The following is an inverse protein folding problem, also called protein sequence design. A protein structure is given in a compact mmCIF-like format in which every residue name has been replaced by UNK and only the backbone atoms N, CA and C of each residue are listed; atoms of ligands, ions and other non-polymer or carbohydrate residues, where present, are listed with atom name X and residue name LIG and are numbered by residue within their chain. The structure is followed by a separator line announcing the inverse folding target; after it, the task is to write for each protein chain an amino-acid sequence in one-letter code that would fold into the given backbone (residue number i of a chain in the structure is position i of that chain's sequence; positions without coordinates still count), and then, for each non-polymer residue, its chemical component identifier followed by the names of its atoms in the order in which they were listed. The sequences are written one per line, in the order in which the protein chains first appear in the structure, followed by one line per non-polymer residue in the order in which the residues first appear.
data_IF_161594901423
#
_entry.id   IF_161594901423
#
_cell.length_a   1.000
_cell.length_b   1.000
_cell.length_c   1.000
_cell.angle_alpha   90.00
_cell.angle_beta   90.00
_cell.angle_gamma   90.00
#
_symmetry.space_group_name_H-M   'P 1'
#
loop_
_entity.id
_entity.type
_entity.pdbx_description
1 polymer ?
#
# COMPACT_ATOMS: atom_id res chain seq x y z
N UNK A 1 -12.40 -9.39 10.59
CA UNK A 1 -13.45 -8.55 9.74
C UNK A 1 -13.61 -8.59 8.08
N UNK A 2 -15.37 -9.17 8.00
CA UNK A 2 -15.56 -9.57 6.42
C UNK A 2 -14.82 -8.63 5.57
N UNK A 3 -13.97 -8.73 4.91
CA UNK A 3 -13.39 -7.64 3.53
C UNK A 3 -14.05 -7.78 2.30
N UNK A 4 -14.98 -7.35 1.29
CA UNK A 4 -15.97 -7.46 0.66
C UNK A 4 -14.61 -7.27 -0.63
N UNK A 5 -13.48 -6.25 -0.14
CA UNK A 5 -12.79 -6.08 -1.43
C UNK A 5 -11.27 -7.07 -1.38
N UNK A 6 -11.10 -8.23 -0.05
CA UNK A 6 -10.21 -8.61 -0.01
C UNK A 6 -9.54 -9.65 -1.41
N UNK A 7 -10.73 -10.06 -2.35
CA UNK A 7 -10.29 -10.70 -3.44
C UNK A 7 -9.71 -10.01 -4.02
N UNK A 8 -9.76 -8.79 -4.89
CA UNK A 8 -9.41 -7.60 -5.26
C UNK A 8 -7.95 -7.38 -4.99
N UNK A 9 -7.85 -7.08 -4.19
CA UNK A 9 -6.84 -6.84 -3.35
C UNK A 9 -5.82 -7.91 -3.76
N UNK A 10 -6.31 -8.96 -3.45
CA UNK A 10 -5.14 -10.16 -3.65
C UNK A 10 -5.11 -10.56 -5.37
N UNK A 11 -5.97 -9.80 -5.98
CA UNK A 11 -5.91 -10.24 -7.69
C UNK A 11 -4.48 -9.13 -8.14
N UNK A 12 -4.95 -7.96 -6.99
CA UNK A 12 -3.87 -7.34 -7.83
C UNK A 12 -2.33 -7.60 -7.30
N UNK A 13 -2.40 -7.55 -5.94
CA UNK A 13 -0.99 -8.30 -5.40
C UNK A 13 -0.60 -9.21 -6.51
N UNK A 14 -1.54 -10.29 -7.26
CA UNK A 14 -0.58 -11.15 -8.08
C UNK A 14 -0.40 -11.03 -8.99
N UNK A 15 -1.08 -9.72 -9.92
CA UNK A 15 -1.27 -9.12 -10.76
C UNK A 15 0.04 -8.39 -10.92
N UNK A 16 0.95 -7.50 -9.96
CA UNK A 16 1.38 -6.81 -10.26
C UNK A 16 2.63 -7.25 -9.84
N UNK A 17 2.66 -8.20 -8.64
CA UNK A 17 4.23 -9.05 -8.11
C UNK A 17 4.43 -10.07 -8.54
N UNK A 18 3.20 -10.92 -9.16
CA UNK A 18 3.64 -12.06 -9.63
C UNK A 18 3.33 -12.53 -11.19
N UNK A 19 2.26 -11.71 -11.86
CA UNK A 19 2.45 -11.38 -13.19
C UNK A 19 3.28 -11.21 -14.25
N UNK A 20 2.85 -11.50 -14.89
CA UNK A 20 4.48 -11.37 -16.43
C UNK A 20 4.86 -10.18 -16.24
N UNK A 21 6.60 -9.71 -16.51
CA UNK A 21 6.77 -8.48 -16.23
C UNK A 21 8.04 -8.72 -16.91
N UNK A 22 9.00 -7.50 -16.78
CA UNK A 22 10.42 -7.57 -17.20
C UNK A 22 11.16 -7.43 -16.29
N UNK A 23 11.12 -7.10 -15.15
CA UNK A 23 11.51 -7.32 -14.15
C UNK A 23 11.18 -8.24 -13.42
N UNK A 24 12.00 -9.55 -12.89
CA UNK A 24 12.04 -10.63 -12.23
C UNK A 24 10.71 -10.44 -11.04
N UNK A 25 9.97 -11.50 -10.82
CA UNK A 25 8.64 -11.50 -9.96
C UNK A 25 9.40 -11.21 -8.00
N UNK A 26 11.00 -11.70 -8.15
CA UNK A 26 11.59 -12.05 -6.60
C UNK A 26 11.71 -10.29 -6.30
N UNK A 27 12.35 -9.80 -7.65
CA UNK A 27 12.81 -8.34 -7.31
C UNK A 27 11.51 -7.13 -7.07
N UNK A 28 10.42 -7.69 -7.66
CA UNK A 28 8.88 -7.73 -7.44
C UNK A 28 8.39 -7.40 -6.06
N UNK A 29 8.51 -8.90 -5.70
CA UNK A 29 8.30 -9.05 -4.33
C UNK A 29 9.16 -8.47 -3.07
N UNK A 30 10.15 -8.25 -3.19
CA UNK A 30 11.14 -7.68 -2.59
C UNK A 30 11.21 -6.42 -2.29
N UNK A 31 10.53 -5.49 -3.88
CA UNK A 31 10.66 -4.26 -3.68
C UNK A 31 9.36 -4.07 -2.54
N UNK A 32 7.90 -4.77 -2.69
CA UNK A 32 6.74 -4.29 -2.10
C UNK A 32 7.38 -5.03 -0.63
N UNK A 33 8.18 -5.78 -0.28
CA UNK A 33 8.51 -5.95 1.29
C UNK A 33 10.00 -4.95 1.34
N UNK A 34 9.93 -4.12 1.01
CA UNK A 34 10.77 -2.93 1.38
C UNK A 34 12.32 -3.80 1.93
N UNK A 35 12.32 -4.52 1.11
CA UNK A 35 13.61 -5.55 1.78
C UNK A 35 14.49 -6.83 0.71
N UNK A 36 15.48 -6.28 0.54
CA UNK A 36 15.94 -8.15 -0.49
C UNK A 36 16.28 -7.76 -1.88
N UNK A 37 16.05 -6.66 -1.70
CA UNK A 37 16.13 -5.99 -3.87
C UNK A 37 17.99 -5.66 -3.62
N UNK A 38 18.34 -6.15 -5.04
CA UNK A 38 19.68 -5.78 -5.30
C UNK A 38 19.90 -4.25 -4.73
N UNK A 39 21.50 -4.73 -4.27
CA UNK A 39 21.70 -3.06 -3.73
C UNK A 39 21.73 -1.91 -4.13
N UNK A 40 21.86 -2.20 -5.29
CA UNK A 40 21.61 -0.52 -6.49
C UNK A 40 20.49 0.19 -6.36
N UNK A 41 19.27 -1.06 -5.73
CA UNK A 41 17.88 -0.53 -5.84
C UNK A 41 17.61 -0.34 -4.82
N UNK A 42 18.03 -0.76 -3.60
CA UNK A 42 17.77 -0.22 -2.86
C UNK A 42 16.76 0.86 -1.91
N UNK A 43 18.22 2.29 -2.10
CA UNK A 43 18.02 3.64 -1.56
C UNK A 43 16.66 4.04 -3.02
N UNK A 44 16.51 3.48 -3.92
CA UNK A 44 15.30 3.79 -5.02
C UNK A 44 13.97 3.29 -4.26
N UNK A 45 13.69 2.05 -3.65
CA UNK A 45 12.76 1.50 -3.00
C UNK A 45 12.22 2.00 -1.82
N UNK A 46 13.55 2.09 -1.10
CA UNK A 46 13.31 2.95 0.05
C UNK A 46 12.13 4.41 0.09
N UNK A 47 12.75 5.13 -1.00
CA UNK A 47 12.22 6.06 -1.12
C UNK A 47 10.86 6.21 -1.80
N UNK A 48 10.88 5.32 -2.86
CA UNK A 48 9.29 4.58 -2.85
C UNK A 48 8.40 4.75 -2.01
N UNK A 49 8.79 3.89 -0.81
CA UNK A 49 7.70 3.57 0.17
C UNK A 49 7.90 4.14 1.31
N UNK A 50 8.98 4.93 1.67
CA UNK A 50 8.43 5.67 2.98
C UNK A 50 8.88 7.04 2.48
N UNK A 51 9.63 7.67 1.23
CA UNK A 51 9.65 9.34 0.83
C UNK A 51 9.54 9.47 -0.36
N UNK A 52 8.21 8.65 -1.04
CA UNK A 52 7.90 8.90 -2.14
C UNK A 52 8.41 10.34 -2.75
N UNK A 53 7.67 11.25 -1.79
CA UNK A 53 7.91 12.90 -2.36
C UNK A 53 9.25 13.54 -2.57
N UNK A 54 10.27 12.73 -2.28
CA UNK A 54 11.56 12.62 -2.29
C UNK A 54 12.30 12.19 -3.83
N UNK A 55 11.58 11.41 -4.47
CA UNK A 55 11.84 10.66 -5.66
C UNK A 55 11.61 12.08 -6.80
N UNK A 56 13.18 11.34 -7.41
CA UNK A 56 13.58 12.62 -8.39
C UNK A 56 14.21 12.23 -9.47
N UNK A 57 13.88 12.92 -10.56
CA UNK A 57 14.30 12.62 -11.98
C UNK A 57 15.57 12.22 -11.77
N UNK A 58 16.61 12.66 -11.18
CA UNK A 58 18.01 12.15 -11.05
C UNK A 58 18.33 10.98 -10.72
N UNK A 59 17.31 10.58 -9.37
CA UNK A 59 17.27 9.16 -9.07
C UNK A 59 16.55 7.97 -10.21
N UNK A 60 15.90 8.34 -10.92
CA UNK A 60 15.54 7.82 -12.34
C UNK A 60 16.73 7.63 -13.44
N UNK A 61 17.21 8.53 -13.59
CA UNK A 61 18.13 9.16 -14.72
C UNK A 61 19.28 7.92 -14.10
N UNK A 62 19.70 7.94 -12.93
CA UNK A 62 21.13 6.83 -12.62
C UNK A 62 20.88 5.76 -12.65
N UNK A 63 19.51 5.13 -12.43
CA UNK A 63 19.07 3.42 -12.69
C UNK A 63 19.40 3.21 -14.30
N UNK A 64 18.52 4.49 -15.03
CA UNK A 64 18.39 4.36 -16.59
C UNK A 64 20.03 4.09 -17.03
N UNK A 65 21.19 4.87 -16.18
CA UNK A 65 22.50 4.62 -16.11
C UNK A 65 23.06 3.42 -16.15
N UNK A 66 22.72 3.02 -15.35
CA UNK A 66 23.15 1.70 -14.52
C UNK A 66 22.51 0.51 -15.47
N UNK A 67 21.49 0.74 -16.25
CA UNK A 67 21.15 -0.24 -16.91
C UNK A 67 20.13 -0.76 -17.13
N UNK A 68 18.91 -0.50 -16.20
CA UNK A 68 17.37 -0.49 -16.16
C UNK A 68 16.89 -0.01 -17.03
N UNK A 69 15.75 -0.58 -17.52
CA UNK A 69 14.71 -0.07 -18.83
C UNK A 69 13.51 0.92 -18.12
N UNK A 70 13.28 1.87 -18.47
CA UNK A 70 11.95 2.36 -18.08
C UNK A 70 10.63 1.18 -17.80
N UNK A 71 11.07 0.40 -18.39
CA UNK A 71 9.58 -0.73 -17.64
C UNK A 71 10.78 -1.08 -16.37
N UNK A 72 11.39 -2.12 -16.52
CA UNK A 72 11.97 -2.51 -14.72
C UNK A 72 11.71 -1.22 -13.92
N UNK A 73 12.00 -0.08 -14.19
CA UNK A 73 11.73 0.86 -12.96
C UNK A 73 10.11 1.16 -12.82
N UNK A 74 9.25 0.98 -14.06
CA UNK A 74 7.99 1.56 -13.62
C UNK A 74 7.66 0.09 -12.64
N UNK A 75 8.06 -1.05 -12.84
CA UNK A 75 7.20 -2.31 -12.56
C UNK A 75 8.04 -2.56 -10.93
N UNK A 76 9.46 -1.76 -10.37
CA UNK A 76 9.96 -1.36 -9.23
C UNK A 76 9.07 -0.74 -8.69
N UNK A 77 8.73 0.56 -9.40
CA UNK A 77 7.79 1.41 -8.57
C UNK A 77 6.79 1.52 -7.71
N UNK A 78 5.87 0.71 -8.85
CA UNK A 78 4.71 0.70 -8.73
C UNK A 78 4.70 -0.57 -7.58
N UNK A 79 5.67 -1.53 -7.61
CA UNK A 79 5.80 -3.10 -6.40
C UNK A 79 6.17 -2.37 -5.69
N UNK A 80 7.32 -1.32 -4.99
CA UNK A 80 7.30 -1.02 -4.15
C UNK A 80 6.09 -0.02 -2.96
N UNK A 81 5.46 0.87 -4.50
CA UNK A 81 4.06 1.48 -3.93
C UNK A 81 3.28 0.32 -3.39
N UNK A 82 2.68 -0.30 -4.31
CA UNK A 82 1.47 -0.99 -4.15
C UNK A 82 2.23 -1.81 -1.92
N UNK A 83 3.19 -2.26 -1.80
CA UNK A 83 4.17 -3.04 -1.02
C UNK A 83 3.68 -1.83 0.54
N UNK A 84 4.04 -0.51 -0.05
CA UNK A 84 3.76 0.62 1.46
C UNK A 84 2.28 0.48 1.73
N UNK A 85 1.86 0.48 0.15
CA UNK A 85 -0.14 0.80 0.13
C UNK A 85 -0.48 -0.18 1.37
N UNK A 86 -0.25 -1.07 0.76
CA UNK A 86 -0.68 -2.49 1.65
C UNK A 86 -0.75 -2.64 3.39
N UNK A 87 1.01 -1.96 3.49
CA UNK A 87 0.56 -1.68 4.73
C UNK A 87 0.16 -1.11 5.73
N UNK A 88 0.15 0.75 4.72
CA UNK A 88 -0.99 1.01 5.63
C UNK A 88 -2.54 0.93 5.67
N UNK A 89 -2.70 0.37 4.59
CA UNK A 89 -4.42 -0.43 4.36
C UNK A 89 -4.65 -1.11 5.59
N UNK A 90 -3.59 -2.50 5.80
CA UNK A 90 -4.01 -2.74 7.13
C UNK A 90 -3.80 -2.45 8.57
N UNK A 91 -2.68 -1.39 7.95
CA UNK A 91 -2.89 -0.92 9.54
C UNK A 91 -4.02 0.26 9.95
N UNK A 92 -4.94 0.52 8.60
CA UNK A 92 -6.02 1.36 8.78
C UNK A 92 -7.25 0.65 9.28
N UNK A 93 -7.60 -0.80 8.40
CA UNK A 93 -8.13 -1.88 8.66
C UNK A 93 -7.75 -2.21 10.44
N UNK A 94 -6.75 -2.70 10.87
CA UNK A 94 -6.82 -3.13 12.24
C UNK A 94 -7.20 -1.54 13.38
N UNK A 95 -7.07 -0.53 12.69
CA UNK A 95 -7.42 0.70 13.99
C UNK A 95 -9.03 0.56 13.93
N UNK A 96 -9.54 0.60 12.45
CA UNK A 96 -11.04 0.33 12.43
C UNK A 96 -11.98 -0.83 13.16
N UNK A 97 -10.70 -2.06 13.24
CA UNK A 97 -11.71 -2.87 13.80
C UNK A 97 -11.52 -3.03 15.12
N UNK A 98 -10.62 -2.26 15.89
CA UNK A 98 -10.10 -1.43 17.10
C UNK A 98 -11.12 -0.81 18.36
N UNK A 99 -11.90 0.30 17.15
CA UNK A 99 -12.20 1.24 17.49
C UNK A 99 -13.93 0.60 17.36
N UNK A 100 -14.15 -0.08 16.42
CA UNK A 100 -15.69 -0.26 16.31
C UNK A 100 -16.31 -0.89 17.50
N UNK A 101 -15.94 -1.64 18.55
CA UNK A 101 -16.43 -2.35 19.27
C UNK A 101 -16.86 -0.77 20.78
N UNK A 102 -15.67 0.18 20.91
CA UNK A 102 -15.62 1.05 21.73
C UNK A 102 -17.06 2.51 20.69
N UNK A 103 -16.66 2.13 19.55
CA UNK A 103 -18.54 3.20 18.62
C UNK A 103 -19.33 2.58 19.43
N UNK A 104 -19.27 0.83 18.69
CA UNK A 104 -20.96 0.16 19.49
C UNK A 104 -21.70 0.72 20.80
N UNK A 105 -20.51 0.53 21.60
CA UNK A 105 -20.95 0.71 23.31
C UNK A 105 -20.78 2.36 23.72
N UNK A 106 -20.50 3.36 22.75
CA UNK A 106 -21.09 4.23 22.99
C UNK A 106 -22.56 4.66 22.49
N UNK A 107 -22.52 4.71 20.98
CA UNK A 107 -23.88 4.69 20.43
C UNK A 107 -25.27 3.25 21.31
N UNK A 108 -24.83 2.79 22.31
CA UNK A 108 -25.84 2.45 22.77
C UNK A 108 -26.12 2.70 24.20
N UNK A 109 -25.01 3.47 24.59
CA UNK A 109 -25.12 4.38 25.83
C UNK A 109 -25.73 5.47 25.81
N UNK A 110 -25.64 5.92 24.72
CA UNK A 110 -26.38 7.34 24.06
C UNK A 110 -27.76 7.18 24.09
N UNK A 111 -28.66 7.92 24.71
CA UNK A 111 -30.06 8.09 24.96
C UNK A 111 -30.53 8.57 23.35
N UNK A 112 -31.71 7.68 22.85
CA UNK A 112 -32.34 8.38 21.75
C UNK A 112 -31.25 8.80 20.38
N UNK A 113 -30.14 8.24 20.53
CA UNK A 113 -29.68 7.86 19.34
C UNK A 113 -29.86 7.41 18.17
N UNK A 114 -30.33 6.25 18.33
CA UNK A 114 -30.90 5.47 16.98
C UNK A 114 -31.64 6.54 16.50
N UNK A 115 -32.83 7.62 16.50
CA UNK A 115 -33.64 8.31 16.41
C UNK A 115 -32.49 9.10 15.36
N UNK A 116 -33.06 9.17 14.26
CA UNK A 116 -32.54 10.00 13.43
C UNK A 116 -33.08 11.18 13.55
N UNK A 117 -33.18 11.24 14.06
CA UNK A 117 -33.00 12.51 13.90
C UNK A 117 -32.25 12.83 13.68
N UNK A 118 -32.77 12.77 12.94
CA UNK A 118 -32.01 13.38 12.63
C UNK A 118 -32.26 14.87 12.58
N UNK A 119 -32.56 15.13 13.42
CA UNK A 119 -32.86 16.24 13.21
C UNK A 119 -31.44 16.23 13.95
N UNK A 120 -31.63 16.59 13.56
CA UNK A 120 -30.65 17.36 14.33
C UNK A 120 -29.50 16.95 14.19
N UNK A 121 -29.78 16.83 14.40
CA UNK A 121 -28.68 16.79 14.95
C UNK A 121 -27.69 16.44 14.18
N UNK A 122 -28.22 16.59 14.09
CA UNK A 122 -27.51 15.41 13.31
C UNK A 122 -26.85 15.50 12.89
#
# INVERSE_FOLDING_TARGET
MNDPYAAYVERLKQTVLSGPGQLAGEVRQAAASAGGTPAELEAYVRKVSQYAYKVTDEDVAALLRAGYSEDQLFELTISAALGAGLVRLKAGQAALEQAAPEQASLEQALPGKGAPDATAQS
#
